data_IF_183846008123
#
_entry.id   IF_183846008123
#
_cell.length_a   1.000
_cell.length_b   1.000
_cell.length_c   1.000
_cell.angle_alpha   90.00
_cell.angle_beta   90.00
_cell.angle_gamma   90.00
#
_symmetry.space_group_name_H-M   'P 1'
#
loop_
_entity.id
_entity.type
_entity.pdbx_description
1 polymer ?
#
# COMPACT_ATOMS: atom_id res chain seq x y z
N UNK A 1 -9.72 19.82 4.47
CA UNK A 1 -8.61 19.13 4.72
C UNK A 1 -8.25 18.84 3.59
N UNK A 2 -7.22 19.53 3.30
CA UNK A 2 -5.91 19.04 2.11
C UNK A 2 -4.92 17.93 2.44
N UNK A 3 -4.62 17.01 1.49
CA UNK A 3 -3.28 16.11 1.59
C UNK A 3 -2.94 15.84 0.33
N UNK A 4 -1.45 16.37 0.49
CA UNK A 4 -0.80 16.37 -0.84
C UNK A 4 -0.02 15.36 -1.02
N UNK A 5 0.13 14.38 -2.38
CA UNK A 5 0.94 13.55 -2.81
C UNK A 5 2.17 13.38 -2.24
N UNK A 6 3.13 14.95 -2.27
CA UNK A 6 4.27 14.75 -1.39
C UNK A 6 4.32 15.94 -0.28
N UNK A 7 4.99 15.25 0.53
CA UNK A 7 5.58 16.25 1.49
C UNK A 7 7.41 16.99 1.02
N UNK A 8 7.32 18.07 0.24
CA UNK A 8 8.66 18.06 0.16
C UNK A 8 8.95 17.26 -1.39
N UNK A 9 9.90 16.80 -0.84
CA UNK A 9 10.83 15.58 -1.95
C UNK A 9 10.57 13.91 -1.26
N UNK A 10 9.87 13.69 0.11
CA UNK A 10 8.93 12.50 0.33
C UNK A 10 7.72 12.31 -0.21
N UNK A 11 7.32 11.11 -0.52
CA UNK A 11 5.98 10.68 -1.00
C UNK A 11 5.18 10.88 0.64
N UNK A 12 3.62 11.40 1.14
CA UNK A 12 3.10 11.35 1.88
C UNK A 12 2.64 10.29 2.11
N UNK A 13 3.01 9.30 3.05
CA UNK A 13 2.16 8.34 3.71
C UNK A 13 1.00 8.12 3.62
N UNK A 14 0.50 9.53 4.17
CA UNK A 14 -1.19 8.93 4.46
C UNK A 14 -2.02 9.23 3.38
N UNK A 15 -0.97 9.93 2.21
CA UNK A 15 -2.01 10.31 0.55
C UNK A 15 -1.93 8.48 0.11
N UNK A 16 -0.54 7.91 0.31
CA UNK A 16 -0.49 6.53 -0.19
C UNK A 16 -1.42 5.73 0.57
N UNK A 17 -1.96 5.54 1.77
CA UNK A 17 -2.94 5.19 2.95
C UNK A 17 -4.39 4.87 1.82
N UNK A 18 -4.58 6.93 1.86
CA UNK A 18 -5.65 7.33 1.41
C UNK A 18 -6.09 6.39 -0.33
N UNK A 19 -5.20 6.57 -0.73
CA UNK A 19 -4.81 6.13 -2.21
C UNK A 19 -5.36 4.38 -2.10
N UNK A 20 -4.72 3.41 -1.52
CA UNK A 20 -4.80 2.18 -0.98
C UNK A 20 -6.38 1.69 -0.33
N UNK A 21 -6.98 3.06 0.61
CA UNK A 21 -7.98 2.56 1.40
C UNK A 21 -9.31 2.65 -0.11
N UNK A 22 -9.09 4.18 -0.42
CA UNK A 22 -10.76 4.45 -1.18
C UNK A 22 -10.54 3.51 -3.11
N UNK A 23 -10.24 1.92 -2.56
CA UNK A 23 -10.11 1.20 -3.70
C UNK A 23 -11.25 0.70 -4.02
N UNK A 24 -11.62 -0.35 -5.21
CA UNK A 24 -12.65 -0.63 -5.95
C UNK A 24 -14.05 -1.31 -4.90
N UNK A 25 -14.15 -1.36 -3.82
CA UNK A 25 -15.37 -1.46 -3.11
C UNK A 25 -16.24 -0.17 -2.68
N UNK A 26 -15.19 0.94 -2.55
CA UNK A 26 -15.94 2.32 -2.18
C UNK A 26 -16.00 2.85 -3.68
N UNK A 27 -15.43 2.35 -4.38
CA UNK A 27 -15.09 3.33 -5.96
C UNK A 27 -16.40 2.23 -6.88
N UNK A 28 -16.98 0.95 -6.60
CA UNK A 28 -17.77 0.73 -7.28
C UNK A 28 -19.64 1.65 -7.52
N UNK A 29 -19.53 2.66 -6.65
CA UNK A 29 -20.59 3.55 -6.88
C UNK A 29 -20.39 4.88 -7.67
N UNK A 30 -18.97 5.01 -7.91
CA UNK A 30 -18.35 5.81 -8.79
C UNK A 30 -19.23 6.19 -10.20
N UNK A 31 -19.29 6.88 -10.74
CA UNK A 31 -19.54 7.56 -12.35
C UNK A 31 -18.13 7.30 -13.38
N UNK A 32 -17.43 7.38 -12.68
CA UNK A 32 -16.15 7.61 -13.48
C UNK A 32 -14.83 6.91 -12.35
N UNK A 33 -14.02 6.64 -13.15
CA UNK A 33 -12.88 5.75 -12.58
C UNK A 33 -11.59 5.26 -13.69
N UNK A 34 -10.49 4.97 -13.00
CA UNK A 34 -9.30 5.34 -13.71
C UNK A 34 -9.14 3.60 -13.56
N UNK A 35 -8.80 2.84 -14.53
CA UNK A 35 -8.06 1.81 -14.76
C UNK A 35 -6.13 1.59 -14.58
N UNK A 36 -6.37 1.11 -13.35
CA UNK A 36 -4.54 0.74 -14.03
C UNK A 36 -4.10 -0.72 -13.51
N UNK A 37 -3.30 -1.61 -14.75
CA UNK A 37 -2.74 -2.35 -14.18
C UNK A 37 -1.34 -2.80 -13.90
N UNK A 38 -0.88 -2.53 -13.18
CA UNK A 38 0.66 -2.66 -12.55
C UNK A 38 1.37 -3.97 -13.18
N UNK A 39 2.65 -3.88 -13.95
CA UNK A 39 3.39 -4.93 -14.68
C UNK A 39 3.34 -6.27 -13.73
N UNK A 40 3.21 -7.16 -14.59
CA UNK A 40 3.29 -8.48 -13.56
C UNK A 40 2.14 -8.55 -12.92
N UNK A 41 1.00 -8.24 -12.84
CA UNK A 41 -0.39 -8.64 -12.27
C UNK A 41 -1.11 -8.71 -12.96
N UNK A 42 -2.24 -9.89 -12.90
CA UNK A 42 -3.49 -9.98 -14.12
C UNK A 42 -4.19 -9.17 -13.65
N UNK A 43 -4.37 -8.97 -12.38
CA UNK A 43 -5.54 -7.46 -11.96
C UNK A 43 -5.71 -6.29 -12.34
N UNK A 44 -6.80 -5.79 -12.95
CA UNK A 44 -7.19 -4.53 -13.40
C UNK A 44 -7.70 -3.70 -11.66
N UNK A 45 -6.47 -2.89 -11.19
CA UNK A 45 -7.02 -2.25 -10.16
C UNK A 45 -7.24 -0.27 -10.40
N UNK A 46 -8.36 -0.53 -9.77
CA UNK A 46 -9.27 0.87 -10.26
C UNK A 46 -8.68 1.82 -8.80
N UNK A 47 -8.83 2.93 -9.75
CA UNK A 47 -8.48 4.30 -9.00
C UNK A 47 -9.45 5.26 -9.57
N UNK A 48 -8.97 6.25 -8.53
CA UNK A 48 -10.44 7.49 -8.52
C UNK A 48 -9.82 7.85 -9.58
N UNK A 49 -10.92 8.73 -10.39
CA UNK A 49 -10.58 9.43 -11.33
C UNK A 49 -10.79 10.63 -10.50
N UNK A 50 -10.16 11.72 -11.75
CA UNK A 50 -10.14 13.46 -11.32
C UNK A 50 -11.27 13.87 -10.93
N UNK A 51 -11.65 14.64 -9.69
CA UNK A 51 -12.56 15.59 -9.18
C UNK A 51 -13.68 14.57 -9.37
N UNK A 52 -13.59 13.66 -9.34
CA UNK A 52 -15.14 12.06 -8.14
C UNK A 52 -15.06 12.70 -7.11
N UNK A 53 -15.97 12.73 -6.22
CA UNK A 53 -16.54 12.82 -5.17
C UNK A 53 -16.97 11.49 -4.40
N UNK A 54 -16.19 11.06 -3.54
CA UNK A 54 -16.77 9.86 -2.88
C UNK A 54 -16.98 10.58 -1.68
N UNK A 55 -18.52 9.82 -0.93
CA UNK A 55 -19.24 9.53 0.03
C UNK A 55 -18.68 8.74 1.07
N UNK A 56 -17.92 8.74 2.17
CA UNK A 56 -17.62 8.04 2.98
C UNK A 56 -18.01 8.06 4.00
N UNK A 57 -18.98 6.90 4.82
CA UNK A 57 -19.32 6.96 6.19
C UNK A 57 -18.23 6.36 7.24
N UNK A 58 -18.30 7.23 8.32
CA UNK A 58 -17.38 6.36 9.60
C UNK A 58 -18.13 6.99 11.06
N UNK A 59 -18.28 6.15 11.44
CA UNK A 59 -18.98 5.97 13.10
C UNK A 59 -20.49 7.27 13.21
N UNK A 60 -21.11 6.98 11.54
CA UNK A 60 -22.33 8.22 11.81
C UNK A 60 -21.93 9.67 10.88
N UNK A 61 -20.68 9.77 11.01
CA UNK A 61 -20.18 11.17 10.19
C UNK A 61 -19.56 11.00 9.15
N UNK A 62 -20.27 11.53 7.68
CA UNK A 62 -19.62 11.57 6.32
C UNK A 62 -18.80 12.23 6.24
N UNK A 63 -17.74 11.35 5.17
CA UNK A 63 -16.34 12.19 4.70
C UNK A 63 -16.85 12.17 3.62
N UNK A 64 -16.64 13.59 2.84
CA UNK A 64 -16.82 13.57 1.39
C UNK A 64 -15.43 14.00 1.11
N UNK A 65 -14.86 12.43 0.36
CA UNK A 65 -13.17 12.41 -0.69
C UNK A 65 -13.42 13.12 -1.48
N UNK A 66 -12.56 13.62 -2.07
CA UNK A 66 -11.88 13.70 -3.70
C UNK A 66 -10.53 14.23 -4.40
N UNK A 67 -10.20 13.56 -5.15
CA UNK A 67 -9.11 13.58 -6.01
C UNK A 67 -8.86 14.88 -6.97
N UNK A 68 -7.57 15.57 -6.37
CA UNK A 68 -7.98 17.13 -7.29
C UNK A 68 -6.28 16.86 -7.82
N UNK A 69 -6.22 16.71 -9.13
CA UNK A 69 -5.04 17.21 -10.21
C UNK A 69 -5.17 18.01 -10.82
N UNK A 70 -3.87 19.03 -10.72
CA UNK A 70 -3.77 20.20 -10.79
C UNK A 70 -2.65 20.13 -11.67
N UNK A 71 -2.87 20.86 -12.96
CA UNK A 71 -1.77 21.46 -13.67
C UNK A 71 -0.55 22.09 -13.47
N UNK A 72 0.47 21.84 -14.06
CA UNK A 72 1.45 22.44 -13.54
C UNK A 72 2.63 22.93 -14.53
N UNK A 73 3.39 23.57 -14.63
CA UNK A 73 4.34 23.87 -15.69
C UNK A 73 5.12 22.62 -15.81
N UNK A 74 5.17 21.81 -16.73
CA UNK A 74 6.54 20.85 -16.75
C UNK A 74 7.90 21.13 -16.02
N UNK A 75 7.75 20.70 -14.89
CA UNK A 75 9.29 20.68 -13.74
C UNK A 75 10.13 19.19 -13.91
N UNK A 76 11.42 19.66 -13.86
CA UNK A 76 12.11 18.20 -14.31
C UNK A 76 12.56 18.21 -12.91
N UNK A 77 12.62 17.29 -12.04
CA UNK A 77 12.65 16.91 -10.88
C UNK A 77 14.15 15.52 -11.62
N UNK A 78 15.23 16.11 -10.73
CA UNK A 78 16.09 15.32 -10.90
C UNK A 78 16.39 14.22 -9.35
N UNK A 79 16.43 12.64 -9.99
CA UNK A 79 15.77 12.57 -8.54
C UNK A 79 17.64 11.91 -8.18
N UNK A 80 18.02 11.94 -7.37
CA UNK A 80 19.07 12.02 -6.17
C UNK A 80 19.34 10.56 -5.32
N UNK A 81 20.02 9.72 -6.21
CA UNK A 81 20.01 8.14 -5.68
C UNK A 81 20.83 7.52 -6.78
N UNK A 82 21.60 7.22 -6.98
CA UNK A 82 22.63 5.91 -7.48
C UNK A 82 22.61 5.32 -8.88
N UNK A 83 23.71 5.64 -9.19
CA UNK A 83 24.02 4.94 -10.56
C UNK A 83 23.16 4.76 -11.85
N UNK A 84 23.94 5.90 -12.76
CA UNK A 84 23.69 5.21 -14.38
C UNK A 84 22.42 4.95 -14.81
N UNK A 85 20.91 5.81 -14.35
CA UNK A 85 19.92 6.24 -15.59
C UNK A 85 19.70 7.39 -15.08
N UNK A 86 19.61 8.68 -16.19
CA UNK A 86 19.47 9.55 -16.16
C UNK A 86 17.86 9.84 -16.46
N UNK A 87 17.00 9.33 -15.44
CA UNK A 87 15.16 9.53 -15.92
C UNK A 87 14.95 10.72 -15.36
N UNK A 88 15.22 11.41 -16.05
CA UNK A 88 14.50 12.94 -15.95
C UNK A 88 12.81 12.73 -16.04
N UNK A 89 12.32 12.41 -14.69
CA UNK A 89 10.88 12.61 -14.73
C UNK A 89 9.88 14.11 -14.81
N UNK A 90 9.47 14.30 -16.14
CA UNK A 90 8.91 15.11 -16.19
C UNK A 90 7.19 15.02 -15.06
N UNK A 91 7.44 16.44 -14.30
CA UNK A 91 5.79 16.24 -13.64
C UNK A 91 5.65 17.54 -14.20
N UNK A 92 4.12 17.13 -14.71
CA UNK A 92 3.14 17.94 -15.51
C UNK A 92 2.29 18.50 -14.76
N UNK A 93 1.84 17.72 -13.84
CA UNK A 93 0.88 17.85 -12.56
C UNK A 93 0.82 17.43 -10.88
N UNK A 94 0.01 17.88 -10.03
CA UNK A 94 0.20 18.15 -9.21
C UNK A 94 -0.75 17.21 -8.12
N UNK A 95 -0.78 16.55 -7.76
CA UNK A 95 -2.75 15.32 -7.04
C UNK A 95 -2.39 16.00 -5.21
N UNK A 96 -3.44 16.24 -5.44
CA UNK A 96 -4.22 16.14 -3.65
C UNK A 96 -5.42 15.63 -3.37
N UNK A 97 -5.63 14.89 -2.04
CA UNK A 97 -6.81 14.66 -1.59
C UNK A 97 -7.18 15.65 -0.69
N UNK A 98 -8.68 16.47 -1.33
CA UNK A 98 -9.59 17.25 -0.51
C UNK A 98 -10.44 16.01 0.62
N UNK A 99 -10.14 16.26 1.67
CA UNK A 99 -11.61 15.79 2.35
C UNK A 99 -12.32 16.41 3.22
N UNK A 100 -13.96 16.98 2.98
CA UNK A 100 -14.58 17.33 3.58
C UNK A 100 -15.59 16.96 4.64
N UNK A 101 -15.49 17.30 5.97
CA UNK A 101 -16.55 16.79 7.17
C UNK A 101 -17.02 18.48 7.53
N UNK A 102 -17.90 18.08 8.26
CA UNK A 102 -18.22 18.93 9.43
C UNK A 102 -17.41 19.78 10.64
N UNK A 103 -16.70 20.90 10.96
CA UNK A 103 -16.13 21.30 11.46
C UNK A 103 -15.77 20.58 13.74
N UNK A 104 -16.96 20.15 13.73
CA UNK A 104 -17.11 19.48 14.69
C UNK A 104 -16.17 18.11 14.88
N UNK A 105 -16.40 17.67 14.10
CA UNK A 105 -15.71 16.35 14.00
C UNK A 105 -13.82 16.28 13.43
N UNK A 106 -13.61 17.45 13.49
CA UNK A 106 -11.74 17.75 13.26
C UNK A 106 -10.91 16.94 14.09
N UNK A 107 -11.89 16.50 15.59
CA UNK A 107 -10.30 15.94 16.55
C UNK A 107 -11.02 14.39 16.20
N UNK A 108 -12.12 14.13 15.81
CA UNK A 108 -12.33 12.83 15.57
C UNK A 108 -11.69 12.36 14.40
N UNK A 109 -11.67 13.21 13.50
CA UNK A 109 -10.73 12.51 12.09
C UNK A 109 -9.44 12.53 12.28
N UNK A 110 -9.02 13.48 13.28
CA UNK A 110 -7.43 13.31 13.07
C UNK A 110 -7.17 11.90 14.41
N UNK A 111 -7.64 11.88 15.31
CA UNK A 111 -7.14 10.60 16.28
C UNK A 111 -7.83 8.99 16.11
N UNK A 112 -8.97 9.44 14.98
CA UNK A 112 -9.76 7.85 14.70
C UNK A 112 -9.68 7.48 13.36
N UNK A 113 -10.23 8.63 12.53
CA UNK A 113 -10.29 8.62 11.31
C UNK A 113 -8.92 7.75 10.80
N UNK A 114 -8.70 8.60 10.59
CA UNK A 114 -7.04 8.26 9.78
C UNK A 114 -6.29 7.38 10.25
N UNK A 115 -5.88 7.35 11.43
CA UNK A 115 -5.53 5.84 11.77
C UNK A 115 -6.59 4.69 11.12
N UNK A 116 -7.55 4.84 11.48
CA UNK A 116 -8.16 3.59 10.96
C UNK A 116 -7.96 3.85 9.51
N UNK A 117 -8.04 4.70 8.56
CA UNK A 117 -7.62 4.77 7.20
C UNK A 117 -6.49 3.65 6.55
N UNK A 118 -5.43 4.45 7.61
CA UNK A 118 -3.99 3.83 7.63
C UNK A 118 -3.48 2.20 7.56
N UNK A 119 -4.41 2.11 8.82
CA UNK A 119 -4.73 0.61 9.11
C UNK A 119 -5.33 -0.39 8.01
N UNK A 120 -6.21 -0.05 7.75
CA UNK A 120 -7.30 -0.86 6.44
C UNK A 120 -6.10 -0.39 4.97
N UNK A 121 -6.15 0.29 4.93
CA UNK A 121 -4.45 0.44 3.86
C UNK A 121 -3.92 -0.50 3.80
N UNK A 122 -2.94 -0.54 4.99
CA UNK A 122 -1.81 -1.59 5.20
C UNK A 122 -2.57 -3.15 4.87
N UNK A 123 -3.95 -3.30 5.33
CA UNK A 123 -4.91 -4.89 5.48
C UNK A 123 -4.71 -4.96 4.01
N UNK A 124 -5.22 -3.77 3.00
CA UNK A 124 -5.08 -4.10 1.52
C UNK A 124 -3.88 -4.77 1.00
N UNK A 125 -3.04 -3.73 1.81
CA UNK A 125 -1.38 -3.96 1.38
C UNK A 125 -0.99 -4.83 1.40
N UNK A 126 -1.70 -6.05 2.75
CA UNK A 126 -0.74 -7.18 3.02
C UNK A 126 -1.47 -7.89 1.27
N UNK A 127 -2.76 -7.97 1.78
CA UNK A 127 -3.38 -8.66 0.61
C UNK A 127 -2.87 -8.63 -1.09
N UNK A 128 -2.69 -7.60 -1.07
CA UNK A 128 -2.40 -7.50 -2.53
C UNK A 128 -0.69 -7.85 -2.57
N UNK A 129 -0.05 -8.52 -1.37
CA UNK A 129 1.23 -8.47 -1.68
C UNK A 129 1.60 -9.79 -2.03
N UNK A 130 1.95 -9.64 -3.20
CA UNK A 130 2.37 -11.19 -3.94
C UNK A 130 3.68 -11.63 -3.63
N UNK A 131 3.70 -12.96 -2.65
CA UNK A 131 4.92 -13.13 -1.84
C UNK A 131 6.02 -13.23 -3.03
N UNK A 132 7.42 -13.05 -2.76
CA UNK A 132 8.61 -13.13 -3.34
C UNK A 132 9.45 -14.04 -2.61
N UNK A 133 10.27 -15.16 -4.00
CA UNK A 133 11.28 -15.77 -4.04
C UNK A 133 12.45 -15.36 -3.82
N UNK A 134 13.42 -15.57 -3.29
CA UNK A 134 14.12 -14.45 -3.01
C UNK A 134 15.35 -15.84 -3.44
N UNK A 135 16.49 -15.28 -4.11
CA UNK A 135 17.52 -16.34 -4.37
C UNK A 135 19.02 -15.39 -4.41
N UNK A 136 19.94 -16.68 -3.99
CA UNK A 136 21.30 -15.24 -3.86
C UNK A 136 21.27 -15.28 -5.64
N UNK A 137 22.03 -13.86 -5.92
CA UNK A 137 22.71 -14.19 -7.09
C UNK A 137 23.66 -14.49 -7.62
N UNK A 138 24.32 -15.03 -8.93
CA UNK A 138 25.28 -15.56 -9.06
C UNK A 138 26.44 -14.39 -9.72
N UNK A 139 25.29 -12.82 -10.08
CA UNK A 139 26.26 -11.78 -10.97
C UNK A 139 27.48 -11.27 -9.82
N UNK A 140 28.55 -11.38 -10.64
CA UNK A 140 30.09 -10.51 -10.24
C UNK A 140 29.82 -9.22 -9.92
N UNK A 141 28.64 -8.48 -10.74
CA UNK A 141 28.69 -7.18 -10.18
C UNK A 141 27.52 -6.88 -9.43
N UNK A 142 26.61 -7.53 -8.96
CA UNK A 142 25.47 -6.95 -7.94
C UNK A 142 26.39 -7.70 -6.73
N UNK A 143 26.79 -8.63 -6.82
CA UNK A 143 27.56 -8.67 -5.11
C UNK A 143 28.81 -7.47 -5.24
N UNK A 144 29.22 -7.00 -6.11
CA UNK A 144 30.21 -5.61 -5.60
C UNK A 144 29.47 -4.29 -4.99
N UNK A 145 28.26 -4.39 -5.42
CA UNK A 145 26.96 -3.24 -4.92
C UNK A 145 26.64 -3.99 -3.72
N UNK A 146 26.89 -4.99 -3.11
CA UNK A 146 26.20 -5.68 -1.63
C UNK A 146 24.69 -5.88 -1.86
N UNK A 147 24.24 -6.05 -2.94
CA UNK A 147 22.41 -6.74 -3.20
C UNK A 147 23.20 -8.16 -4.07
N UNK A 148 23.23 -8.58 -2.87
CA UNK A 148 23.14 -10.68 -3.33
C UNK A 148 21.62 -11.36 -3.39
N UNK A 149 20.93 -10.82 -3.29
CA UNK A 149 19.77 -11.17 -3.04
C UNK A 149 19.04 -10.25 -4.35
N UNK A 150 18.48 -11.47 -5.61
CA UNK A 150 17.41 -11.61 -6.07
C UNK A 150 16.03 -11.76 -5.56
N UNK A 151 14.66 -11.46 -6.68
CA UNK A 151 13.60 -11.44 -5.62
C UNK A 151 12.74 -11.64 -7.57
N UNK A 152 11.94 -13.08 -7.02
CA UNK A 152 10.87 -13.14 -8.32
C UNK A 152 9.46 -13.71 -7.62
N UNK A 153 8.61 -12.48 -8.45
CA UNK A 153 7.31 -12.65 -7.55
C UNK A 153 6.79 -14.24 -7.76
N UNK A 154 6.57 -15.01 -6.56
CA UNK A 154 5.32 -16.41 -6.44
C UNK A 154 4.71 -16.25 -6.61
N UNK A 155 3.82 -16.74 -7.45
CA UNK A 155 2.55 -16.77 -7.87
C UNK A 155 1.59 -18.13 -8.29
N UNK A 156 1.83 -18.31 -7.19
CA UNK A 156 1.64 -20.08 -7.02
C UNK A 156 0.28 -20.26 -6.15
N UNK A 157 -0.72 -20.83 -6.51
CA UNK A 157 -2.04 -20.96 -6.26
C UNK A 157 -2.24 -21.76 -4.72
N UNK A 158 -0.64 -22.78 -4.21
CA UNK A 158 -0.69 -23.72 -3.30
C UNK A 158 -1.11 -22.71 -1.85
N UNK A 159 -1.91 -23.33 -1.33
CA UNK A 159 -2.38 -23.08 -0.02
C UNK A 159 -1.66 -24.41 1.08
N UNK A 160 -1.75 -24.35 2.23
CA UNK A 160 -1.92 -25.95 3.39
C UNK A 160 -2.80 -26.79 3.29
N UNK A 161 -4.13 -26.40 2.39
CA UNK A 161 -5.18 -26.94 2.31
C UNK A 161 -4.75 -27.65 1.02
N UNK A 162 -4.31 -27.42 -0.26
CA UNK A 162 -3.60 -28.28 -1.32
C UNK A 162 -3.19 -29.00 -1.28
N UNK A 163 -1.83 -28.58 -0.34
CA UNK A 163 -0.78 -29.67 0.15
C UNK A 163 -0.90 -31.20 0.65
N UNK A 164 -0.89 -31.91 0.15
CA UNK A 164 -0.81 -33.39 0.14
C UNK A 164 -0.08 -33.94 1.36
N UNK A 165 -0.69 -33.72 3.17
CA UNK A 165 0.32 -33.87 4.02
C UNK A 165 -0.65 -34.60 4.73
N UNK A 166 -0.27 -35.27 5.92
CA UNK A 166 -1.46 -35.33 7.00
C UNK A 166 -2.51 -34.25 7.47
N UNK A 167 -3.25 -34.54 8.16
CA UNK A 167 -3.83 -33.46 8.62
C UNK A 167 -4.10 -32.85 9.81
N UNK A 168 -3.42 -34.04 10.94
CA UNK A 168 -2.70 -33.84 11.83
C UNK A 168 -2.44 -33.02 12.12
N UNK A 169 -1.17 -33.11 11.73
CA UNK A 169 0.58 -32.61 11.46
C UNK A 169 0.34 -31.21 10.83
N UNK A 170 -0.85 -31.39 9.54
CA UNK A 170 -0.66 -29.77 9.09
C UNK A 170 -1.90 -28.53 10.11
N UNK A 171 -2.32 -29.30 10.93
CA UNK A 171 -3.24 -28.51 11.93
C UNK A 171 -1.97 -28.05 13.35
N UNK A 172 -1.71 -29.00 13.83
CA UNK A 172 -0.30 -29.25 14.40
C UNK A 172 0.83 -27.82 14.31
N UNK A 173 1.14 -27.51 12.83
CA UNK A 173 1.96 -26.55 12.34
C UNK A 173 1.00 -25.10 12.55
N UNK A 174 -0.13 -25.12 11.83
CA UNK A 174 -0.69 -24.04 11.57
C UNK A 174 -0.95 -23.55 13.03
N UNK A 175 -1.13 -24.03 13.84
CA UNK A 175 -1.43 -23.72 15.65
C UNK A 175 -0.67 -23.25 16.33
N UNK A 176 1.08 -23.82 16.00
CA UNK A 176 2.11 -23.32 16.55
C UNK A 176 2.77 -22.30 15.87
N UNK A 177 2.42 -21.77 14.44
CA UNK A 177 2.72 -20.85 13.93
C UNK A 177 1.81 -19.41 14.34
N UNK A 178 0.53 -19.79 14.42
CA UNK A 178 -0.32 -18.95 15.33
C UNK A 178 0.16 -18.80 16.70
N UNK A 179 0.72 -19.85 17.45
CA UNK A 179 1.45 -19.47 18.90
C UNK A 179 2.34 -18.70 18.76
N UNK A 180 3.02 -18.22 18.30
CA UNK A 180 4.10 -17.75 17.26
C UNK A 180 4.23 -16.19 17.41
N UNK A 181 3.18 -15.94 16.23
CA UNK A 181 2.63 -14.56 16.36
C UNK A 181 2.07 -13.87 17.34
N UNK A 182 1.35 -14.53 18.18
CA UNK A 182 0.64 -14.16 19.85
C UNK A 182 1.73 -13.81 20.66
N UNK A 183 2.79 -14.81 20.76
CA UNK A 183 3.89 -14.87 21.49
C UNK A 183 5.27 -13.76 21.53
N UNK A 184 4.92 -12.38 20.42
CA UNK A 184 6.35 -11.37 20.30
C UNK A 184 6.06 -11.07 21.38
N UNK A 185 5.02 -10.21 22.20
CA UNK A 185 5.35 -9.74 23.41
C UNK A 185 6.45 -10.71 24.70
N UNK A 186 6.01 -11.71 24.58
CA UNK A 186 6.51 -13.09 25.87
C UNK A 186 7.83 -13.34 25.23
N UNK A 187 8.48 -13.59 23.85
CA UNK A 187 9.78 -13.22 23.16
C UNK A 187 10.57 -12.44 23.63
N UNK A 188 10.17 -10.97 23.37
CA UNK A 188 10.46 -9.63 23.76
C UNK A 188 10.83 -9.48 25.06
N UNK A 189 9.97 -10.09 26.28
CA UNK A 189 10.07 -9.90 27.72
C UNK A 189 11.41 -10.60 28.53
N UNK A 190 11.46 -12.05 28.02
CA UNK A 190 12.64 -13.08 28.18
C UNK A 190 13.78 -12.70 27.23
N UNK A 191 13.92 -11.33 26.54
CA UNK A 191 15.00 -11.50 25.86
C UNK A 191 15.48 -12.76 24.99
N UNK A 192 14.85 -13.31 24.18
CA UNK A 192 14.85 -14.34 23.33
C UNK A 192 14.19 -13.95 21.59
N UNK A 193 15.14 -13.44 20.69
CA UNK A 193 15.22 -13.21 19.68
C UNK A 193 14.13 -14.15 18.61
#
# INVERSE_FOLDING_TARGET
MVIDEYETLTYNKLFQSVELYLHPDIAQHLKRFKTVMRPKEHNVSIVIDRNEEILHKFKGVDFKWRLIIQAIPPTYIRRSGGSNEHHTMVKSSVRCFEVRFHKNHRDMALSEYFPFVMEKAKEVQEEQKTPKLFTLTNDRVLKRFGDMWQSVALDHPATFESLAMDSELRNMILDDLDLFLERKEFYKRVGKP
#
